data_IF_012772562194
#
_entry.id   IF_012772562194
#
_cell.length_a   1.000
_cell.length_b   1.000
_cell.length_c   1.000
_cell.angle_alpha   90.00
_cell.angle_beta   90.00
_cell.angle_gamma   90.00
#
_symmetry.space_group_name_H-M   'P 1'
#
loop_
_entity.id
_entity.type
_entity.pdbx_description
1 polymer ?
#
# COMPACT_ATOMS: atom_id res chain seq x y z
N UNK A 1 14.07 10.23 -6.75
CA UNK A 1 13.34 9.30 -7.44
C UNK A 1 13.17 8.21 -6.34
N UNK A 2 12.11 7.47 -6.91
CA UNK A 2 11.85 6.42 -5.86
C UNK A 2 12.51 5.00 -6.26
N UNK A 3 12.54 4.13 -5.77
CA UNK A 3 13.50 3.10 -6.52
C UNK A 3 12.84 1.56 -5.21
N UNK A 4 12.79 0.61 -5.80
CA UNK A 4 12.64 -1.05 -5.07
C UNK A 4 14.55 -1.24 -4.71
N UNK A 5 14.37 -1.27 -3.29
CA UNK A 5 16.05 -2.95 -2.77
C UNK A 5 14.92 -3.53 -1.47
N UNK A 6 15.95 -4.43 -1.22
CA UNK A 6 15.59 -5.11 -0.14
C UNK A 6 15.39 -4.33 1.25
N UNK A 7 14.41 -4.99 1.68
CA UNK A 7 14.01 -4.41 3.13
C UNK A 7 14.03 -5.25 4.25
N UNK A 8 14.11 -3.99 5.37
CA UNK A 8 14.95 -5.26 6.75
C UNK A 8 13.25 -5.30 7.24
N UNK A 9 12.70 -4.85 6.75
CA UNK A 9 11.10 -5.50 7.58
C UNK A 9 10.67 -6.95 6.57
N UNK A 10 10.26 -6.76 5.21
CA UNK A 10 10.21 -7.56 4.70
C UNK A 10 10.49 -7.62 3.30
N UNK A 11 11.40 -8.71 2.64
CA UNK A 11 11.33 -9.10 1.30
C UNK A 11 11.98 -7.70 0.44
N UNK A 12 10.97 -6.99 -0.03
CA UNK A 12 11.78 -5.99 -0.83
C UNK A 12 10.44 -4.72 -0.39
N UNK A 13 11.47 -3.26 -0.17
CA UNK A 13 10.41 -1.90 0.01
C UNK A 13 10.62 -0.80 -0.94
N UNK A 14 10.13 0.36 -0.78
CA UNK A 14 10.34 1.32 -1.39
C UNK A 14 11.10 2.18 -1.09
N UNK A 15 12.17 2.91 -1.76
CA UNK A 15 13.26 3.83 -0.86
C UNK A 15 13.00 4.57 -1.93
N UNK A 16 13.44 6.23 -1.04
CA UNK A 16 13.45 7.36 -2.03
C UNK A 16 15.23 7.84 -2.05
N UNK A 17 15.72 8.23 -3.47
CA UNK A 17 17.04 8.87 -3.45
C UNK A 17 17.22 10.15 -3.31
N UNK A 18 16.25 10.70 -2.91
CA UNK A 18 15.93 12.37 -2.76
C UNK A 18 14.64 12.65 -1.54
N UNK A 19 14.95 13.64 -1.01
CA UNK A 19 14.37 14.14 0.34
C UNK A 19 12.78 14.46 -0.50
N UNK A 20 12.01 13.78 0.34
CA UNK A 20 10.53 14.08 0.17
C UNK A 20 9.80 15.10 1.10
N UNK A 21 9.60 16.37 0.70
CA UNK A 21 8.85 17.03 1.95
C UNK A 21 7.62 16.48 3.02
N UNK A 22 7.18 17.07 3.71
CA UNK A 22 6.11 16.76 4.61
C UNK A 22 4.89 17.07 3.96
N UNK A 23 3.87 16.38 3.63
CA UNK A 23 2.60 16.87 2.95
C UNK A 23 3.17 16.40 1.39
N UNK A 24 3.98 16.29 0.63
CA UNK A 24 4.25 15.94 -0.46
C UNK A 24 3.58 14.86 -1.05
N UNK A 25 2.55 14.82 -2.69
CA UNK A 25 2.11 13.56 -3.32
C UNK A 25 3.16 12.95 -3.72
N UNK A 26 2.58 11.66 -3.68
CA UNK A 26 4.04 10.82 -3.80
C UNK A 26 3.65 9.96 -5.17
N UNK A 27 4.08 9.47 -6.16
CA UNK A 27 3.63 9.17 -7.35
C UNK A 27 3.76 7.79 -7.07
N UNK A 28 3.22 6.63 -6.64
CA UNK A 28 3.23 5.41 -6.56
C UNK A 28 2.54 4.76 -7.48
N UNK A 29 1.50 5.12 -8.31
CA UNK A 29 0.40 4.35 -9.27
C UNK A 29 0.71 5.31 -10.37
N UNK A 30 1.00 4.75 -11.58
CA UNK A 30 0.53 5.41 -12.70
C UNK A 30 -0.89 5.11 -12.89
N UNK A 31 -1.28 6.17 -13.86
CA UNK A 31 -2.84 6.01 -14.33
C UNK A 31 -3.33 5.03 -14.69
N UNK A 32 -4.19 4.41 -14.84
CA UNK A 32 -4.71 2.82 -16.00
C UNK A 32 -3.60 1.38 -15.36
N UNK A 33 -2.58 1.59 -14.41
CA UNK A 33 -2.03 0.10 -13.92
C UNK A 33 -2.87 -0.28 -12.40
N UNK A 34 -3.99 -0.09 -12.55
CA UNK A 34 -4.64 -0.66 -11.36
C UNK A 34 -6.60 -0.61 -12.40
N UNK A 35 -6.95 -2.17 -11.78
CA UNK A 35 -8.32 -1.94 -11.86
C UNK A 35 -9.87 -2.81 -10.97
N UNK A 36 -10.58 -2.66 -11.30
CA UNK A 36 -11.46 -3.25 -10.05
C UNK A 36 -11.96 -4.18 -10.62
N UNK A 37 -12.02 -5.46 -9.44
CA UNK A 37 -12.11 -6.80 -9.65
C UNK A 37 -13.53 -7.16 -8.28
N UNK A 38 -13.89 -8.67 -9.09
CA UNK A 38 -14.61 -9.29 -7.61
C UNK A 38 -13.12 -9.92 -6.61
N UNK A 39 -13.87 -10.20 -5.48
CA UNK A 39 -13.20 -10.95 -4.72
C UNK A 39 -11.96 -11.61 -5.08
N UNK A 40 -10.68 -11.45 -4.53
CA UNK A 40 -9.57 -12.46 -5.62
C UNK A 40 -9.19 -13.94 -4.76
N UNK A 41 -8.86 -14.63 -5.25
CA UNK A 41 -8.42 -15.91 -5.08
C UNK A 41 -7.08 -16.10 -5.28
N UNK A 42 -6.52 -17.32 -4.25
CA UNK A 42 -5.07 -17.48 -4.25
C UNK A 42 -4.23 -16.38 -4.19
N UNK A 43 -3.01 -16.64 -4.83
CA UNK A 43 -1.78 -15.52 -4.72
C UNK A 43 -2.13 -14.15 -5.10
N UNK A 44 -3.38 -13.60 -5.59
CA UNK A 44 -3.45 -12.64 -6.34
C UNK A 44 -4.07 -11.47 -5.03
N UNK A 45 -4.22 -11.99 -4.21
CA UNK A 45 -5.12 -11.88 -2.75
C UNK A 45 -4.06 -10.76 -2.24
N UNK A 46 -2.88 -11.07 -2.33
CA UNK A 46 -2.13 -10.23 -1.55
C UNK A 46 -1.23 -8.90 -2.51
N UNK A 47 -2.08 -8.78 -3.39
CA UNK A 47 -1.72 -7.93 -4.32
C UNK A 47 -3.30 -7.04 -4.34
N UNK A 48 -4.16 -6.97 -3.94
CA UNK A 48 -5.47 -6.79 -3.99
C UNK A 48 -6.03 -5.86 -2.34
N UNK A 49 -6.34 -4.50 -2.74
CA UNK A 49 -6.85 -3.61 -1.61
C UNK A 49 -8.37 -3.65 -1.92
N UNK A 50 -8.77 -3.71 -0.59
CA UNK A 50 -10.58 -3.87 -0.26
C UNK A 50 -10.84 -2.14 -0.95
N UNK A 51 -11.73 -2.22 -0.90
CA UNK A 51 -12.75 -1.20 -1.09
C UNK A 51 -14.19 -1.09 -0.56
N UNK A 52 -14.32 -0.16 0.04
CA UNK A 52 -15.89 0.26 0.59
C UNK A 52 -17.09 0.93 -0.58
N UNK A 53 -16.88 0.81 -2.17
CA UNK A 53 -17.66 1.47 -3.13
C UNK A 53 -18.81 0.39 -2.65
N UNK A 54 -20.25 0.93 -2.62
CA UNK A 54 -21.69 0.59 -2.23
C UNK A 54 -21.84 -1.12 -3.08
N UNK A 55 -20.76 -1.43 -4.38
CA UNK A 55 -20.89 -2.67 -4.69
C UNK A 55 -19.72 -3.86 -3.95
N UNK A 56 -18.90 -3.42 -3.09
CA UNK A 56 -18.08 -4.55 -2.56
C UNK A 56 -16.63 -4.30 -3.34
N UNK A 57 -16.04 -4.96 -3.21
CA UNK A 57 -14.57 -5.55 -4.23
C UNK A 57 -13.03 -4.83 -3.85
N UNK A 58 -12.51 -5.15 -4.95
CA UNK A 58 -11.19 -4.86 -4.87
C UNK A 58 -10.22 -4.00 -6.12
N UNK A 59 -9.03 -3.45 -5.97
CA UNK A 59 -8.28 -3.04 -6.60
C UNK A 59 -7.19 -3.54 -6.47
N UNK A 60 -7.19 -3.89 -7.90
CA UNK A 60 -5.95 -5.01 -8.34
C UNK A 60 -4.90 -4.39 -9.39
N UNK A 61 -3.55 -5.22 -9.40
CA UNK A 61 -3.16 -4.95 -10.80
C UNK A 61 -3.88 -5.02 -12.29
N UNK A 62 -3.40 -4.30 -12.96
CA UNK A 62 -3.87 -4.82 -14.03
C UNK A 62 -3.24 -5.38 -15.21
N UNK A 63 -1.31 -5.49 -14.83
CA UNK A 63 -1.05 -6.62 -15.30
C UNK A 63 0.14 -7.05 -13.67
N UNK A 64 0.31 -8.34 -13.82
CA UNK A 64 0.90 -8.74 -12.60
C UNK A 64 2.34 -8.41 -12.47
N UNK A 65 3.03 -8.40 -14.06
CA UNK A 65 4.00 -8.85 -14.67
C UNK A 65 4.75 -7.45 -14.75
N UNK A 66 3.43 -6.29 -14.54
CA UNK A 66 4.00 -4.88 -14.64
C UNK A 66 3.66 -3.81 -13.60
N UNK A 67 3.70 -4.31 -12.27
CA UNK A 67 2.73 -3.05 -11.33
C UNK A 67 3.71 -2.18 -10.80
N UNK A 68 3.24 -1.04 -10.77
CA UNK A 68 3.63 0.24 -10.51
C UNK A 68 4.05 -0.01 -8.69
N UNK A 69 4.90 0.88 -8.80
CA UNK A 69 6.05 0.84 -7.45
C UNK A 69 5.09 0.79 -6.24
N UNK A 70 4.07 1.53 -5.88
CA UNK A 70 2.99 1.06 -5.01
C UNK A 70 3.12 -0.16 -4.23
N UNK A 71 2.78 -1.12 -5.16
CA UNK A 71 2.48 -2.43 -4.30
C UNK A 71 3.88 -3.10 -3.81
N UNK A 72 4.88 -2.27 -3.65
CA UNK A 72 6.15 -2.85 -3.19
C UNK A 72 6.05 -2.27 -1.85
N UNK A 73 5.22 -1.45 -1.13
CA UNK A 73 4.97 -0.80 0.03
C UNK A 73 5.25 -2.05 0.83
N UNK A 74 5.88 -1.70 1.71
CA UNK A 74 6.08 -2.27 3.49
C UNK A 74 4.60 -1.37 4.56
N UNK A 75 4.55 -2.87 5.33
CA UNK A 75 3.56 -2.57 6.39
C UNK A 75 4.70 -1.52 7.31
N UNK A 76 4.39 -0.53 8.17
CA UNK A 76 4.67 0.02 9.52
C UNK A 76 3.99 0.50 10.43
N UNK A 77 3.67 0.32 11.74
CA UNK A 77 2.34 0.79 12.95
C UNK A 77 2.88 2.25 12.99
N UNK A 78 4.16 2.60 12.78
CA UNK A 78 4.60 4.68 12.59
C UNK A 78 4.97 4.84 11.01
N UNK A 79 3.92 4.71 9.90
CA UNK A 79 4.67 5.04 9.10
C UNK A 79 5.24 6.26 8.67
N UNK A 80 5.65 6.37 7.86
CA UNK A 80 5.93 7.71 7.07
C UNK A 80 5.22 8.27 5.78
N UNK A 81 4.22 7.83 5.44
CA UNK A 81 3.53 7.52 4.12
C UNK A 81 1.72 7.48 4.53
N UNK A 82 1.02 8.27 4.07
CA UNK A 82 -0.16 8.38 4.24
C UNK A 82 -1.28 7.24 3.09
N UNK A 83 -1.84 6.06 3.70
CA UNK A 83 -2.28 5.51 3.24
C UNK A 83 -3.58 5.49 2.59
N UNK A 84 -3.86 5.23 1.29
CA UNK A 84 -5.18 6.25 0.13
C UNK A 84 -4.77 7.37 -0.51
N UNK A 85 -3.70 8.36 0.40
CA UNK A 85 -4.01 9.75 -0.29
C UNK A 85 -2.70 9.87 -1.10
N UNK A 86 -1.70 8.78 -0.58
CA UNK A 86 0.18 8.95 -0.75
C UNK A 86 0.95 9.54 -0.71
N UNK A 87 0.45 10.54 0.64
CA UNK A 87 1.16 11.78 1.48
C UNK A 87 2.22 11.14 2.53
N UNK A 88 3.37 12.15 1.84
CA UNK A 88 4.34 12.23 3.16
C UNK A 88 3.95 12.76 4.65
N UNK A 89 4.01 11.84 5.47
CA UNK A 89 3.34 12.44 7.18
C UNK A 89 4.96 13.12 7.50
N UNK A 90 5.69 13.16 7.26
CA UNK A 90 6.88 13.65 7.73
C UNK A 90 7.71 14.11 6.99
N UNK A 91 8.86 14.40 6.50
CA UNK A 91 10.14 15.16 5.95
C UNK A 91 10.65 13.03 5.70
N UNK A 92 11.08 12.86 4.67
CA UNK A 92 11.61 11.76 4.35
C UNK A 92 12.87 11.60 3.83
N UNK A 93 14.11 11.18 4.50
CA UNK A 93 15.16 11.77 3.86
C UNK A 93 15.38 10.53 2.75
N UNK A 94 16.94 10.79 1.89
CA UNK A 94 17.75 9.52 1.01
C UNK A 94 18.12 8.18 1.74
N UNK A 95 17.28 7.60 1.10
CA UNK A 95 17.85 6.02 1.67
C UNK A 95 16.77 5.79 2.44
N UNK A 96 15.63 6.49 3.21
CA UNK A 96 14.71 5.95 3.65
C UNK A 96 13.59 5.00 3.07
N UNK A 97 12.79 4.08 3.72
CA UNK A 97 12.04 3.20 2.86
C UNK A 97 10.53 4.02 3.28
N UNK A 98 9.79 4.08 2.35
CA UNK A 98 8.49 4.27 2.85
C UNK A 98 7.53 3.37 2.86
N UNK A 99 6.72 3.70 4.05
CA UNK A 99 6.07 2.70 4.76
C UNK A 99 4.64 3.08 5.03
N UNK A 100 3.75 2.11 4.65
CA UNK A 100 2.39 2.75 5.15
C UNK A 100 1.37 1.87 6.25
N UNK A 101 0.37 2.02 7.02
CA UNK A 101 0.01 1.43 7.94
C UNK A 101 -1.24 0.88 6.69
N UNK A 102 -1.65 -0.73 6.86
CA UNK A 102 -1.92 -1.53 6.10
C UNK A 102 -3.52 -1.70 6.89
N UNK A 103 -3.37 -1.45 8.15
CA UNK A 103 -5.03 -1.06 8.58
C UNK A 103 -5.77 0.32 8.79
N UNK A 104 -5.27 1.35 8.07
CA UNK A 104 -5.44 2.28 7.17
C UNK A 104 -5.58 2.06 5.41
N UNK A 105 -5.60 0.88 4.93
CA UNK A 105 -5.91 1.06 4.10
C UNK A 105 -7.56 0.30 4.32
N UNK A 106 -7.96 1.53 3.31
CA UNK A 106 -10.12 0.84 3.73
C UNK A 106 -10.15 -0.33 3.88
N UNK A 107 -11.47 -0.35 4.17
CA UNK A 107 -11.98 -0.03 5.84
C UNK A 107 -11.08 -0.73 6.79
N UNK A 108 -11.46 -0.30 7.86
CA UNK A 108 -11.37 -1.19 9.10
C UNK A 108 -12.57 -2.19 9.01
N UNK A 109 -12.05 -3.56 9.18
CA UNK A 109 -13.54 -4.85 9.16
C UNK A 109 -13.97 -4.24 9.62
N UNK A 110 -15.36 -4.15 9.61
CA UNK A 110 -16.47 -4.65 10.31
C UNK A 110 -16.01 -5.86 11.40
N UNK A 111 -15.86 -5.78 12.83
CA UNK A 111 -15.33 -6.48 13.43
C UNK A 111 -14.94 -8.00 13.18
N UNK A 112 -13.97 -8.12 13.30
CA UNK A 112 -13.41 -9.34 13.70
C UNK A 112 -13.92 -9.59 15.03
N UNK A 113 -15.30 -9.96 15.26
CA UNK A 113 -16.12 -10.55 16.58
C UNK A 113 -14.80 -11.95 16.83
N UNK A 114 -13.89 -11.49 17.95
CA UNK A 114 -13.12 -13.15 18.45
C UNK A 114 -14.65 -13.64 18.52
N UNK A 115 -14.93 -14.60 17.95
CA UNK A 115 -15.72 -15.58 18.74
C UNK A 115 -15.07 -16.03 19.85
N UNK A 116 -15.47 -15.91 21.45
CA UNK A 116 -15.13 -16.38 22.51
C UNK A 116 -16.17 -17.74 22.00
N UNK A 117 -14.86 -18.36 21.92
CA UNK A 117 -15.41 -20.24 22.80
C UNK A 117 -15.54 -19.72 23.69
N UNK A 118 -17.21 -20.28 23.82
CA UNK A 118 -17.84 -20.80 24.85
C UNK A 118 -18.83 -21.99 24.78
#
# INVERSE_FOLDING_TARGET
>A
MLYVAPSGIHGVGVFTSASIAKGSAIRLFARGDYRFTPRPVGVAQRYCVETNRPAGGYWRPRDFHRMSIGYYLNHHDRPNVQACLWRALRRIEPGEELTIDYARLWPPSRGRTKRKSQ
#
